data_IF_510654301906
#
_entry.id   IF_510654301906
#
_cell.length_a   1.000
_cell.length_b   1.000
_cell.length_c   1.000
_cell.angle_alpha   90.00
_cell.angle_beta   90.00
_cell.angle_gamma   90.00
#
_symmetry.space_group_name_H-M   'P 1'
#
loop_
_entity.id
_entity.type
_entity.pdbx_description
1 polymer ?
#
# COMPACT_ATOMS: atom_id res chain seq x y z
N UNK A 1 19.01 -8.23 11.36
CA UNK A 1 19.23 -7.13 10.80
C UNK A 1 20.04 -6.97 9.13
N UNK A 2 21.28 -7.63 9.00
CA UNK A 2 22.25 -7.75 7.61
C UNK A 2 21.17 -7.94 6.92
N UNK A 3 19.84 -9.22 6.63
CA UNK A 3 19.02 -9.17 5.57
C UNK A 3 18.60 -8.50 5.34
N UNK A 4 17.54 -7.43 6.17
CA UNK A 4 16.79 -6.51 6.12
C UNK A 4 17.46 -5.07 5.10
N UNK A 5 18.61 -5.24 5.90
CA UNK A 5 19.64 -4.32 5.16
C UNK A 5 20.08 -3.81 3.96
N UNK A 6 20.42 -5.39 3.28
CA UNK A 6 20.36 -6.19 1.94
C UNK A 6 18.99 -5.84 1.49
N UNK A 7 18.07 -6.48 1.78
CA UNK A 7 16.47 -6.59 0.67
C UNK A 7 15.69 -4.99 0.81
N UNK A 8 16.29 -3.99 1.36
CA UNK A 8 15.81 -2.47 1.34
C UNK A 8 16.72 -2.00 0.07
N UNK A 9 17.96 -2.31 0.39
CA UNK A 9 18.83 -2.04 -0.92
C UNK A 9 18.35 -2.91 -1.83
N UNK A 10 18.12 -3.88 -2.23
CA UNK A 10 17.63 -4.61 -3.78
C UNK A 10 16.06 -3.70 -4.28
N UNK A 11 15.41 -3.63 -2.79
CA UNK A 11 14.61 -3.09 -3.30
C UNK A 11 14.51 -1.61 -3.90
N UNK A 12 15.43 -0.87 -3.27
CA UNK A 12 15.66 0.46 -4.02
C UNK A 12 16.23 0.51 -5.06
N UNK A 13 16.94 -0.43 -5.91
CA UNK A 13 17.50 -0.70 -6.98
C UNK A 13 16.64 -1.32 -7.64
N UNK A 14 15.88 -2.20 -7.74
CA UNK A 14 14.85 -2.43 -8.12
C UNK A 14 13.35 -1.25 -8.80
N UNK A 15 13.61 -0.60 -7.61
CA UNK A 15 11.87 0.26 -7.79
C UNK A 15 12.62 1.34 -8.79
N UNK A 16 14.39 2.00 -9.00
CA UNK A 16 15.13 2.93 -9.70
C UNK A 16 14.96 1.96 -11.27
N UNK A 17 15.00 0.74 -11.08
CA UNK A 17 15.02 0.04 -12.69
C UNK A 17 13.40 -0.04 -12.95
N UNK A 18 12.45 -0.39 -11.92
CA UNK A 18 11.20 -0.40 -12.54
C UNK A 18 11.38 1.37 -12.71
N UNK A 19 11.20 2.28 -12.39
CA UNK A 19 11.45 3.71 -12.67
C UNK A 19 11.65 4.23 -14.04
N UNK A 20 12.87 3.60 -14.32
CA UNK A 20 13.77 3.72 -15.79
C UNK A 20 13.29 2.91 -16.45
N UNK A 21 12.45 1.59 -16.18
CA UNK A 21 12.01 0.97 -17.51
C UNK A 21 10.19 1.50 -17.75
N UNK A 22 9.57 2.05 -17.03
CA UNK A 22 8.39 3.10 -16.90
C UNK A 22 8.92 3.95 -18.01
N UNK A 23 9.63 4.94 -17.98
CA UNK A 23 10.06 6.22 -19.01
C UNK A 23 10.61 6.04 -19.71
N UNK A 24 10.89 4.53 -20.10
CA UNK A 24 10.92 4.43 -21.52
C UNK A 24 10.23 3.17 -21.94
N UNK A 25 8.96 3.30 -21.40
CA UNK A 25 7.50 2.73 -21.96
C UNK A 25 7.92 0.99 -22.02
N UNK A 26 8.90 0.72 -21.76
CA UNK A 26 9.40 -0.62 -21.53
C UNK A 26 8.42 -1.55 -20.89
N UNK A 27 7.08 -1.50 -20.44
CA UNK A 27 6.10 -1.94 -19.56
C UNK A 27 6.27 -3.29 -18.93
N UNK A 28 6.73 -4.58 -20.04
CA UNK A 28 7.63 -5.95 -19.50
C UNK A 28 8.21 -5.92 -18.90
N UNK A 29 9.17 -5.30 -19.03
CA UNK A 29 10.64 -4.83 -17.79
C UNK A 29 10.21 -4.01 -16.59
N UNK A 30 9.26 -3.31 -16.59
CA UNK A 30 8.84 -2.57 -15.36
C UNK A 30 7.93 -3.45 -14.54
N UNK A 31 7.10 -4.76 -15.23
CA UNK A 31 6.58 -5.76 -14.87
C UNK A 31 7.42 -6.53 -13.66
N UNK A 32 8.59 -6.82 -14.24
CA UNK A 32 9.21 -7.89 -13.77
C UNK A 32 10.20 -7.48 -12.63
N UNK A 33 10.69 -5.82 -12.89
CA UNK A 33 10.95 -5.08 -11.97
C UNK A 33 10.57 -5.24 -10.92
N UNK A 34 8.95 -4.32 -10.65
CA UNK A 34 8.01 -4.53 -9.64
C UNK A 34 7.68 -5.54 -8.93
N UNK A 35 7.92 -6.47 -9.96
CA UNK A 35 7.68 -7.77 -8.58
C UNK A 35 9.27 -8.21 -7.84
N UNK A 36 10.03 -7.76 -8.59
CA UNK A 36 10.84 -7.98 -7.70
C UNK A 36 11.29 -7.09 -6.50
N UNK A 37 10.92 -5.89 -6.48
CA UNK A 37 11.22 -4.82 -5.47
C UNK A 37 9.51 -5.75 -5.10
N UNK A 38 8.76 -5.62 -4.91
CA UNK A 38 7.38 -6.17 -4.27
C UNK A 38 7.97 -7.51 -3.25
N UNK A 39 8.61 -8.14 -4.34
CA UNK A 39 9.27 -9.45 -3.36
C UNK A 39 10.28 -9.14 -2.50
N UNK A 40 10.97 -8.23 -2.29
CA UNK A 40 11.83 -7.55 -1.19
C UNK A 40 11.07 -7.32 0.40
N UNK A 41 10.04 -7.19 0.24
CA UNK A 41 8.84 -7.04 1.12
C UNK A 41 8.10 -7.61 1.75
N UNK A 42 7.61 -8.70 1.17
CA UNK A 42 7.50 -9.78 1.40
C UNK A 42 7.95 -10.68 1.89
N UNK A 43 9.84 -10.99 1.24
CA UNK A 43 10.58 -11.78 2.38
C UNK A 43 11.03 -11.17 3.41
N UNK A 44 11.08 -9.91 3.78
CA UNK A 44 11.73 -8.39 4.88
C UNK A 44 10.53 -9.06 6.05
N UNK A 45 9.34 -9.13 5.72
CA UNK A 45 7.96 -9.95 6.36
C UNK A 45 8.02 -11.02 6.17
N UNK A 46 8.11 -12.17 5.92
CA UNK A 46 8.51 -13.84 6.24
C UNK A 46 9.78 -13.86 7.12
N UNK A 47 11.09 -13.55 6.45
CA UNK A 47 12.28 -13.91 7.53
C UNK A 47 12.05 -12.91 8.68
N UNK A 48 11.13 -12.10 9.19
CA UNK A 48 11.13 -11.37 10.71
C UNK A 48 9.81 -11.83 11.02
N UNK A 49 9.31 -12.56 10.52
CA UNK A 49 8.38 -12.90 11.53
C UNK A 49 8.04 -13.77 12.97
N UNK A 50 7.60 -13.50 13.62
CA UNK A 50 7.69 -13.98 15.09
C UNK A 50 6.94 -15.30 15.36
N UNK A 51 5.86 -15.11 14.12
CA UNK A 51 4.49 -16.14 13.87
C UNK A 51 3.70 -15.91 14.97
N UNK A 52 2.18 -16.70 14.94
CA UNK A 52 0.83 -16.37 15.40
C UNK A 52 -0.19 -15.65 14.68
N UNK A 53 -0.89 -14.73 14.79
CA UNK A 53 -2.43 -15.03 14.39
C UNK A 53 -2.09 -13.42 13.42
N UNK A 54 -1.97 -12.38 14.04
CA UNK A 54 -1.44 -10.97 13.47
C UNK A 54 -0.45 -10.86 12.36
N UNK A 55 1.06 -11.99 13.16
CA UNK A 55 2.55 -11.54 11.74
C UNK A 55 1.67 -12.40 11.10
N UNK A 56 0.89 -13.67 10.52
CA UNK A 56 0.06 -14.14 9.70
C UNK A 56 -0.83 -13.52 8.92
N UNK A 57 -1.42 -12.88 9.28
CA UNK A 57 -2.26 -11.65 8.55
C UNK A 57 -1.67 -9.99 8.24
N UNK A 58 -0.21 -9.84 8.78
CA UNK A 58 0.28 -9.13 8.17
C UNK A 58 1.26 -9.65 6.68
N UNK A 59 1.60 -11.01 7.03
CA UNK A 59 2.54 -11.59 5.74
C UNK A 59 1.47 -11.60 4.30
N UNK A 60 0.00 -11.98 4.48
CA UNK A 60 -0.83 -11.98 3.85
C UNK A 60 -1.47 -11.01 2.93
N UNK A 61 -0.93 -9.77 3.79
CA UNK A 61 -1.23 -8.27 3.38
C UNK A 61 -0.36 -8.21 2.13
N UNK A 62 1.31 -8.16 3.05
CA UNK A 62 2.13 -8.02 2.37
C UNK A 62 2.06 -8.84 0.82
N UNK A 63 1.64 -10.31 1.03
CA UNK A 63 1.86 -10.90 -0.56
C UNK A 63 0.54 -10.35 -1.21
N UNK A 64 -0.82 -9.96 -0.80
CA UNK A 64 -1.75 -9.79 -1.54
C UNK A 64 -1.43 -8.18 -2.11
N UNK A 65 -0.44 -7.06 -1.60
CA UNK A 65 0.22 -6.09 -2.19
C UNK A 65 1.15 -6.31 -3.23
N UNK A 66 1.70 -7.49 -2.99
CA UNK A 66 2.81 -7.90 -4.22
C UNK A 66 1.96 -8.72 -5.28
N UNK A 67 0.88 -9.25 -5.12
CA UNK A 67 0.52 -9.47 -6.13
C UNK A 67 -0.64 -8.63 -7.02
N UNK A 68 -0.98 -7.36 -6.23
CA UNK A 68 -1.44 -6.44 -6.49
C UNK A 68 -0.78 -5.54 -7.41
N UNK A 69 0.76 -5.50 -7.53
CA UNK A 69 1.47 -4.87 -8.01
C UNK A 69 2.19 -5.38 -9.46
N UNK A 70 1.84 -6.43 -9.24
CA UNK A 70 1.96 -7.36 -11.13
C UNK A 70 0.48 -7.51 -11.34
N UNK A 71 -0.72 -7.43 -10.98
CA UNK A 71 -1.93 -7.36 -11.99
C UNK A 71 -1.95 -5.72 -12.37
N UNK A 72 -1.54 -4.27 -11.20
CA UNK A 72 -2.34 -3.24 -11.87
C UNK A 72 -1.05 -2.92 -13.20
N UNK A 73 0.41 -3.31 -13.03
CA UNK A 73 1.38 -2.98 -14.47
C UNK A 73 0.50 -4.15 -15.54
N UNK A 74 -0.05 -5.58 -15.40
CA UNK A 74 -0.24 -6.05 -16.33
C UNK A 74 -1.36 -4.53 -17.37
N UNK A 75 -1.64 -3.92 -17.08
CA UNK A 75 -2.86 -3.03 -17.40
C UNK A 75 -2.34 -2.46 -18.83
N UNK A 76 -0.57 -2.08 -18.82
CA UNK A 76 -0.04 -1.87 -19.91
C UNK A 76 0.50 -2.34 -20.76
N UNK A 77 0.48 -3.61 -20.16
CA UNK A 77 0.92 -4.83 -21.11
C UNK A 77 -0.62 -5.48 -21.69
N UNK A 78 -1.59 -6.31 -21.13
CA UNK A 78 -2.54 -6.40 -21.76
C UNK A 78 -3.74 -6.01 -22.75
N UNK A 79 -3.11 -5.43 -23.59
CA UNK A 79 -4.12 -3.92 -24.25
C UNK A 79 -5.85 -4.26 -24.25
N UNK A 80 -6.18 -5.43 -24.53
CA UNK A 80 -8.26 -5.51 -24.42
C UNK A 80 -8.18 -5.86 -23.68
N UNK A 81 -7.46 -6.61 -22.65
CA UNK A 81 -8.08 -7.19 -21.34
C UNK A 81 -6.86 -5.91 -19.79
N UNK A 82 -6.61 -5.02 -20.23
CA UNK A 82 -5.54 -3.91 -19.24
C UNK A 82 -7.14 -3.48 -18.50
N UNK A 83 -7.75 -3.16 -18.56
CA UNK A 83 -8.45 -2.58 -18.00
C UNK A 83 -9.43 -3.50 -16.82
N UNK A 84 -9.33 -4.65 -17.31
CA UNK A 84 -9.91 -5.83 -16.04
C UNK A 84 -8.99 -6.49 -15.23
N UNK A 85 -7.50 -6.01 -15.90
CA UNK A 85 -6.15 -6.74 -14.70
C UNK A 85 -6.20 -5.27 -13.82
N UNK A 86 -6.88 -3.85 -14.12
CA UNK A 86 -6.33 -3.34 -13.47
C UNK A 86 -7.03 -2.63 -12.27
N UNK A 87 -8.78 -3.36 -12.28
CA UNK A 87 -9.67 -3.61 -11.60
C UNK A 87 -9.59 -4.61 -10.80
N UNK A 88 -9.29 -6.00 -10.93
CA UNK A 88 -8.78 -6.88 -10.59
C UNK A 88 -7.25 -6.62 -9.17
N UNK A 89 -6.57 -5.79 -9.87
CA UNK A 89 -5.46 -5.48 -9.30
C UNK A 89 -5.87 -4.23 -8.33
N UNK A 90 -6.57 -3.15 -8.11
CA UNK A 90 -7.46 -2.48 -7.48
C UNK A 90 -8.11 -3.38 -6.47
N UNK A 91 -8.89 -4.31 -6.31
CA UNK A 91 -9.49 -5.46 -5.80
C UNK A 91 -8.31 -6.06 -4.83
N UNK A 92 -7.65 -6.70 -5.29
CA UNK A 92 -6.96 -7.49 -5.08
C UNK A 92 -5.71 -6.49 -3.48
N UNK A 93 -5.24 -5.32 -3.86
CA UNK A 93 -5.11 -4.23 -3.08
C UNK A 93 -6.08 -4.13 -2.24
N UNK A 94 -7.05 -3.94 -2.32
CA UNK A 94 -8.37 -3.30 -0.94
C UNK A 94 -7.96 -4.80 -0.15
N UNK A 95 -8.36 -5.43 -0.99
CA UNK A 95 -8.21 -6.89 0.20
C UNK A 95 -6.82 -7.07 1.20
N UNK A 96 -5.85 -7.08 0.49
CA UNK A 96 -4.92 -6.51 1.64
C UNK A 96 -4.45 -5.29 2.74
N UNK A 97 -5.57 -4.29 2.00
CA UNK A 97 -5.38 -3.09 3.01
C UNK A 97 -6.52 -3.90 4.52
N UNK A 98 -7.79 -4.26 3.79
CA UNK A 98 -8.88 -5.35 4.72
C UNK A 98 -7.70 -6.09 5.70
N UNK A 99 -6.99 -7.09 5.19
CA UNK A 99 -6.57 -7.86 6.30
C UNK A 99 -5.43 -7.52 6.89
N UNK A 100 -4.55 -6.14 6.48
CA UNK A 100 -3.81 -5.40 7.41
C UNK A 100 -4.89 -4.84 8.90
N UNK A 101 -5.93 -4.44 8.68
CA UNK A 101 -7.00 -3.67 9.32
C UNK A 101 -7.33 -4.84 10.49
N UNK A 102 -7.62 -6.30 9.65
CA UNK A 102 -8.28 -7.30 10.41
C UNK A 102 -6.82 -7.39 11.66
N UNK A 103 -5.45 -7.53 10.95
CA UNK A 103 -4.61 -8.03 11.81
C UNK A 103 -4.23 -7.01 12.94
N UNK A 104 -4.54 -5.13 13.00
CA UNK A 104 -4.25 -4.83 14.48
C UNK A 104 -5.49 -4.03 14.73
N UNK A 105 -6.37 -4.65 14.50
CA UNK A 105 -7.71 -4.57 15.20
C UNK A 105 -7.86 -5.47 16.17
N UNK A 106 -6.88 -6.81 16.23
CA UNK A 106 -6.83 -7.90 17.14
C UNK A 106 -5.91 -6.87 18.38
N UNK A 107 -5.37 -6.08 18.18
CA UNK A 107 -4.56 -5.72 18.97
C UNK A 107 -5.25 -4.13 19.77
N UNK A 108 -6.20 -3.85 19.32
CA UNK A 108 -6.89 -2.42 19.63
C UNK A 108 -7.84 -2.44 20.79
N UNK A 109 -7.56 -1.64 21.62
CA UNK A 109 -8.22 -1.67 22.86
C UNK A 109 -9.41 -0.22 22.81
N UNK A 110 -9.05 0.54 21.47
CA UNK A 110 -9.95 1.59 21.34
C UNK A 110 -10.66 1.47 19.85
N UNK A 111 -11.12 0.43 19.50
CA UNK A 111 -11.41 0.07 18.00
C UNK A 111 -12.39 0.84 17.59
N UNK A 112 -13.97 0.92 18.42
CA UNK A 112 -14.85 1.60 18.25
C UNK A 112 -14.06 3.41 17.80
N UNK A 113 -13.45 3.74 18.58
CA UNK A 113 -13.38 5.11 18.71
C UNK A 113 -12.60 5.51 16.89
N UNK A 114 -11.51 4.54 16.98
CA UNK A 114 -10.64 4.59 16.14
C UNK A 114 -11.89 4.30 14.13
N UNK A 115 -12.46 3.50 14.39
CA UNK A 115 -13.25 3.67 13.58
C UNK A 115 -14.12 4.78 13.01
N UNK A 116 -14.76 5.42 14.27
CA UNK A 116 -15.63 6.67 14.17
C UNK A 116 -14.58 7.89 13.23
N UNK A 117 -13.03 7.83 14.10
CA UNK A 117 -12.41 8.63 13.57
C UNK A 117 -12.04 8.50 12.23
N UNK A 118 -11.56 7.32 11.91
CA UNK A 118 -11.49 7.06 10.67
C UNK A 118 -12.24 7.47 9.08
N UNK A 119 -13.64 6.67 9.41
CA UNK A 119 -14.58 7.34 8.66
C UNK A 119 -15.44 8.72 8.69
N UNK A 120 -14.56 9.12 9.75
CA UNK A 120 -15.08 10.54 9.31
C UNK A 120 -13.87 11.40 8.34
N UNK A 121 -12.30 11.22 8.99
CA UNK A 121 -11.07 11.39 7.99
C UNK A 121 -11.44 10.82 6.71
N UNK A 122 -11.92 9.86 6.45
CA UNK A 122 -12.19 9.20 5.27
C UNK A 122 -12.87 9.82 4.16
N UNK A 123 -14.47 10.60 4.73
CA UNK A 123 -15.00 10.69 4.47
C UNK A 123 -14.93 12.52 4.27
N UNK A 124 -13.95 12.66 5.02
CA UNK A 124 -13.38 14.68 4.54
C UNK A 124 -12.30 14.83 3.65
N UNK A 125 -11.76 13.44 3.32
CA UNK A 125 -11.08 13.06 1.97
C UNK A 125 -11.23 12.69 1.12
N UNK A 126 -12.21 11.92 0.79
CA UNK A 126 -13.14 11.51 -0.15
C UNK A 126 -13.75 12.88 -0.81
N UNK A 127 -14.62 13.62 -0.23
CA UNK A 127 -15.11 14.99 -0.82
C UNK A 127 -14.11 16.23 -1.31
N UNK A 128 -13.01 16.25 -0.63
CA UNK A 128 -11.70 16.85 -0.77
C UNK A 128 -11.21 15.74 -2.11
N UNK A 129 -11.12 14.65 -2.43
CA UNK A 129 -10.14 14.54 -3.69
C UNK A 129 -11.32 14.36 -4.94
N UNK A 130 -12.53 14.42 -4.77
CA UNK A 130 -13.82 14.20 -5.71
C UNK A 130 -13.59 15.73 -6.43
N UNK A 131 -13.73 17.02 -5.66
CA UNK A 131 -12.96 18.19 -6.33
C UNK A 131 -11.93 18.62 -7.21
N UNK A 132 -10.78 17.13 -7.11
CA UNK A 132 -9.53 17.43 -7.93
C UNK A 132 -9.32 16.41 -8.75
N UNK A 133 -10.79 15.26 -8.85
CA UNK A 133 -10.45 14.18 -9.50
C UNK A 133 -11.32 13.80 -10.67
N UNK A 134 -11.21 13.29 -11.68
CA UNK A 134 -12.04 13.06 -12.81
C UNK A 134 -12.49 11.46 -13.13
N UNK A 135 -13.19 10.91 -12.44
CA UNK A 135 -13.09 9.19 -12.57
C UNK A 135 -14.73 8.72 -12.80
N UNK A 136 -14.86 8.04 -13.93
CA UNK A 136 -16.13 7.54 -14.49
C UNK A 136 -16.58 6.32 -12.91
N UNK A 137 -17.63 6.42 -12.91
CA UNK A 137 -18.89 6.31 -11.84
C UNK A 137 -18.39 4.54 -11.25
N UNK A 138 -17.96 3.91 -11.98
CA UNK A 138 -17.08 2.41 -11.12
C UNK A 138 -16.20 2.64 -10.57
N UNK A 139 -15.07 3.32 -10.82
CA UNK A 139 -13.56 3.92 -10.05
C UNK A 139 -14.42 4.82 -9.24
N UNK A 140 -15.10 5.47 -9.22
CA UNK A 140 -15.55 6.43 -7.58
C UNK A 140 -15.76 5.56 -6.74
N UNK A 141 -16.87 4.45 -6.87
CA UNK A 141 -17.24 3.87 -5.69
C UNK A 141 -16.25 2.91 -5.57
N UNK A 142 -15.38 2.42 -6.12
CA UNK A 142 -14.32 1.56 -5.57
C UNK A 142 -13.49 2.37 -4.83
N UNK A 143 -13.10 3.85 -5.39
CA UNK A 143 -12.14 4.46 -4.82
C UNK A 143 -12.30 4.74 -2.90
N UNK A 144 -13.92 4.97 -2.90
CA UNK A 144 -14.35 5.31 -1.61
C UNK A 144 -14.63 4.02 -0.42
N UNK A 145 -14.33 2.72 -1.24
CA UNK A 145 -14.10 1.77 -0.74
C UNK A 145 -12.89 2.07 0.04
N UNK A 146 -11.84 2.02 -0.79
CA UNK A 146 -10.49 1.47 -0.98
C UNK A 146 -10.17 2.78 0.26
N UNK A 147 -10.45 3.63 -0.18
CA UNK A 147 -9.73 5.21 0.99
C UNK A 147 -10.22 4.82 2.33
N UNK A 148 -11.64 4.42 2.37
CA UNK A 148 -12.64 4.00 3.67
C UNK A 148 -11.24 3.11 4.27
N UNK A 149 -10.89 1.95 3.59
CA UNK A 149 -10.31 0.92 4.45
C UNK A 149 -8.99 1.51 4.40
N UNK A 150 -8.35 2.11 4.03
CA UNK A 150 -6.52 2.33 3.96
C UNK A 150 -6.99 3.68 5.19
N UNK A 151 -8.12 4.53 5.42
CA UNK A 151 -8.01 5.33 6.53
C UNK A 151 -8.69 4.38 7.36
N UNK A 152 -9.21 3.34 7.59
CA UNK A 152 -9.76 3.15 8.58
C UNK A 152 -8.51 2.57 9.65
N UNK A 153 -7.76 1.59 8.65
CA UNK A 153 -6.37 1.32 8.85
C UNK A 153 -5.35 1.69 9.66
N UNK A 154 -5.22 3.18 9.03
CA UNK A 154 -4.54 4.02 9.87
C UNK A 154 -4.93 4.69 11.06
N UNK A 155 -6.14 5.16 10.87
CA UNK A 155 -6.80 5.53 12.59
C UNK A 155 -6.73 4.34 13.58
N UNK A 156 -6.93 3.22 13.27
CA UNK A 156 -6.71 1.81 14.00
C UNK A 156 -5.00 2.11 14.00
N UNK A 157 -4.17 2.07 13.61
CA UNK A 157 -2.60 2.09 13.47
C UNK A 157 -1.65 2.98 14.90
N UNK A 158 -2.63 3.90 14.34
CA UNK A 158 -2.54 5.48 15.33
C UNK A 158 -3.19 5.19 16.74
N UNK A 159 -4.38 4.98 16.79
CA UNK A 159 -5.50 4.39 17.93
C UNK A 159 -4.26 3.14 18.86
N UNK A 160 -3.56 2.19 17.94
CA UNK A 160 -2.70 1.25 18.71
C UNK A 160 -1.58 1.86 19.14
N UNK A 161 -1.12 2.76 18.74
CA UNK A 161 0.41 3.57 18.90
C UNK A 161 0.00 4.11 20.27
N UNK A 162 -1.31 4.79 20.45
CA UNK A 162 -1.27 5.91 21.40
C UNK A 162 -1.56 5.13 22.59
N UNK A 163 -2.63 4.15 22.23
CA UNK A 163 -2.74 3.22 23.53
C UNK A 163 -1.96 2.24 23.89
N UNK A 164 -1.14 1.52 23.46
CA UNK A 164 0.38 0.92 23.83
C UNK A 164 1.68 1.14 22.92
N UNK A 165 2.27 2.23 23.12
CA UNK A 165 3.58 2.70 22.31
C UNK A 165 4.20 1.36 22.48
N UNK A 166 4.84 1.31 21.10
CA UNK A 166 5.85 0.03 21.16
C UNK A 166 6.22 0.36 19.64
N UNK A 167 7.60 -0.57 19.44
CA UNK A 167 8.69 -0.35 18.53
C UNK A 167 7.77 -0.57 17.58
N UNK A 168 6.89 -2.07 17.38
CA UNK A 168 6.22 -2.51 16.42
C UNK A 168 4.95 -1.24 16.02
N UNK A 169 4.17 -0.90 17.03
CA UNK A 169 2.81 -0.12 16.52
C UNK A 169 3.34 1.54 15.86
N UNK A 170 4.28 1.91 16.38
CA UNK A 170 5.43 3.22 15.90
C UNK A 170 5.70 2.86 14.28
N UNK A 171 6.52 1.69 14.54
CA UNK A 171 7.00 1.70 12.77
C UNK A 171 6.09 1.00 11.62
N UNK A 172 5.03 0.46 12.16
CA UNK A 172 3.89 0.21 11.63
C UNK A 172 3.21 1.25 10.97
N UNK A 173 2.14 2.12 11.88
CA UNK A 173 1.44 3.39 12.02
C UNK A 173 2.58 4.22 10.60
N UNK A 174 3.45 4.40 11.11
CA UNK A 174 4.73 5.47 9.83
C UNK A 174 4.65 4.06 8.54
N UNK A 175 4.39 3.26 8.63
CA UNK A 175 4.54 2.25 7.45
C UNK A 175 3.21 2.56 6.78
N UNK A 176 2.06 2.36 7.44
CA UNK A 176 1.00 2.64 6.73
C UNK A 176 0.64 3.72 6.42
N UNK A 177 0.97 5.28 7.25
CA UNK A 177 1.04 6.85 7.31
C UNK A 177 1.49 7.20 5.67
N UNK A 178 2.74 6.30 5.32
CA UNK A 178 3.36 6.71 3.88
C UNK A 178 2.67 5.97 3.13
N UNK A 179 2.12 4.45 2.97
CA UNK A 179 1.33 4.02 2.04
C UNK A 179 0.33 5.02 1.96
N UNK A 180 -0.69 5.52 2.92
CA UNK A 180 -1.66 6.06 2.51
C UNK A 180 -1.42 7.16 1.60
N UNK A 181 -0.27 8.31 1.96
CA UNK A 181 0.28 9.18 1.56
C UNK A 181 0.76 8.61 -0.48
N UNK A 182 1.17 7.58 -0.51
CA UNK A 182 1.41 7.00 -1.83
C UNK A 182 0.12 6.98 -2.48
N UNK A 183 -0.74 6.44 -1.79
CA UNK A 183 -2.19 6.65 -2.89
C UNK A 183 -2.89 7.47 -3.17
N UNK A 184 -2.97 8.70 -2.03
CA UNK A 184 -3.53 9.69 -2.24
C UNK A 184 -2.49 10.48 -3.94
N UNK A 185 -1.39 10.14 -3.74
CA UNK A 185 -0.49 10.80 -4.80
C UNK A 185 -0.85 10.04 -6.03
N UNK A 186 -0.77 9.06 -5.80
CA UNK A 186 -1.52 7.52 -7.28
C UNK A 186 -2.32 8.00 -7.78
N UNK A 187 -3.77 8.00 -6.71
CA UNK A 187 -4.76 8.97 -7.04
C UNK A 187 -5.06 9.75 -7.95
N UNK A 188 -4.16 10.50 -6.89
CA UNK A 188 -4.03 12.41 -8.11
C UNK A 188 -3.60 12.34 -9.38
N UNK A 189 -2.69 11.11 -9.04
CA UNK A 189 -1.37 11.46 -10.59
C UNK A 189 -2.66 10.40 -11.42
N UNK A 190 -3.21 9.64 -11.19
CA UNK A 190 -4.10 8.32 -12.48
C UNK A 190 -5.35 9.37 -12.54
N UNK A 191 -6.38 10.09 -12.20
CA UNK A 191 -8.07 10.35 -12.39
C UNK A 191 -7.50 12.01 -12.15
N UNK A 192 -6.80 12.71 -11.65
CA UNK A 192 -6.54 14.24 -11.95
C UNK A 192 -6.60 14.50 -13.29
N UNK A 193 -6.30 16.21 -13.43
CA UNK A 193 -6.36 17.05 -14.58
C UNK A 193 -4.86 16.43 -15.72
N UNK A 194 -3.58 16.37 -14.55
CA UNK A 194 -2.52 16.42 -15.14
C UNK A 194 -1.86 15.79 -14.67
N UNK A 195 -0.76 14.44 -15.43
CA UNK A 195 -0.51 14.04 -15.06
C UNK A 195 0.86 14.36 -14.60
N UNK A 196 1.97 13.80 -13.89
CA UNK A 196 2.89 14.83 -13.28
C UNK A 196 3.98 13.40 -12.84
N UNK A 197 5.17 13.42 -13.29
CA UNK A 197 6.51 12.05 -13.70
C UNK A 197 6.82 12.51 -12.21
N UNK A 198 7.29 13.51 -11.35
CA UNK A 198 7.37 13.84 -9.92
C UNK A 198 6.25 12.84 -9.59
N UNK A 199 5.01 12.76 -9.54
CA UNK A 199 3.98 12.15 -8.42
C UNK A 199 4.34 10.68 -8.79
N UNK A 200 4.75 10.23 -9.89
CA UNK A 200 4.73 8.96 -10.19
C UNK A 200 6.24 8.40 -9.40
N UNK A 201 6.74 9.29 -8.91
CA UNK A 201 8.43 9.37 -7.98
C UNK A 201 8.34 9.08 -7.12
N UNK A 202 7.29 9.85 -6.61
CA UNK A 202 6.64 9.97 -5.07
C UNK A 202 5.79 9.09 -4.82
N UNK A 203 5.02 8.89 -5.29
CA UNK A 203 4.13 7.05 -5.25
C UNK A 203 5.34 6.12 -5.06
N UNK A 204 6.29 6.09 -6.06
CA UNK A 204 6.99 4.65 -6.07
C UNK A 204 7.80 4.93 -4.57
N UNK A 205 8.63 5.54 -4.24
CA UNK A 205 8.84 5.50 -3.16
C UNK A 205 8.48 5.57 -2.12
N UNK A 206 7.41 6.29 -1.35
CA UNK A 206 6.34 6.27 -0.56
C UNK A 206 5.98 4.82 -0.23
N UNK A 207 4.86 3.96 -1.48
CA UNK A 207 4.78 3.44 -1.61
C UNK A 207 5.81 1.79 -0.87
N UNK A 208 7.10 2.04 -1.46
CA UNK A 208 7.77 0.57 -0.94
C UNK A 208 8.36 1.14 0.24
N UNK A 209 8.90 2.43 0.47
CA UNK A 209 9.20 2.71 1.90
C UNK A 209 7.90 1.82 3.04
N UNK A 210 6.57 2.15 2.56
CA UNK A 210 5.43 2.22 3.96
C UNK A 210 5.74 0.54 3.39
N UNK A 211 5.38 -0.29 2.60
CA UNK A 211 5.28 -1.88 2.74
C UNK A 211 6.36 -2.33 3.55
N UNK A 212 8.09 -1.60 2.83
CA UNK A 212 9.09 -1.85 3.85
C UNK A 212 8.91 -2.22 5.35
N UNK A 213 8.72 -0.29 5.75
CA UNK A 213 8.10 -0.40 7.21
C UNK A 213 7.30 -1.24 7.94
N UNK A 214 5.88 -1.53 7.28
CA UNK A 214 5.30 -2.67 7.58
C UNK A 214 5.94 -4.26 7.55
N UNK A 215 6.98 -4.29 6.59
CA UNK A 215 7.59 -6.00 6.72
C UNK A 215 8.42 -5.31 7.86
N UNK A 216 9.37 -4.89 8.49
CA UNK A 216 10.33 -4.42 9.39
C UNK A 216 9.39 -4.06 10.93
N UNK A 217 8.10 -3.62 10.71
CA UNK A 217 7.59 -3.86 12.43
C UNK A 217 7.40 -5.53 12.81
N UNK A 218 7.16 -6.24 11.95
CA UNK A 218 7.18 -7.20 12.34
C UNK A 218 8.72 -8.23 13.00
N UNK A 219 9.55 -7.34 13.24
CA UNK A 219 10.71 -7.67 14.38
C UNK A 219 10.29 -7.41 15.52
N UNK A 220 9.20 -6.50 15.72
CA UNK A 220 8.98 -6.06 16.77
C UNK A 220 7.52 -6.25 17.70
N UNK A 221 7.38 -7.43 16.94
CA UNK A 221 5.73 -7.49 17.47
C UNK A 221 6.14 -8.98 17.88
#
# INVERSE_FOLDING_TARGET
MLQVIILTALCAVFATLLLRAEVQEKFVSADVWKGFASLCFVLIGLLNSPGGNVATLLIYGLILGFIADILLNLRFILKKRGQLAFLIGILVFLAGHIVYLIAILEMSTNWKICIAIGLALAGLLILWLFQIISAKLPFKIFGVIYIGAIMLMNAVAVGNLIAKPSAFTAIFALGAFLFLISDIVLIINTFGKKFRESFRIYNIVLYYAGQILIGISLMFL
#
